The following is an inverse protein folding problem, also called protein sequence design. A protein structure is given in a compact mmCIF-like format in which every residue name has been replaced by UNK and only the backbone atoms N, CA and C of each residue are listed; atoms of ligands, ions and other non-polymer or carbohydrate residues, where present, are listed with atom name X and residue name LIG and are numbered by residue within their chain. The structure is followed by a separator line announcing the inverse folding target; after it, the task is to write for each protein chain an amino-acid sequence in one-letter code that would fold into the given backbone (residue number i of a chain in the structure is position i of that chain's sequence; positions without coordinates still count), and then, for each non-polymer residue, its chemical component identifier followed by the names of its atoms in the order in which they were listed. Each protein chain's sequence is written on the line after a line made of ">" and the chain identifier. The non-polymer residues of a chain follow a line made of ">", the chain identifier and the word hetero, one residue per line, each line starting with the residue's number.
data_IF_095045375002
#
_entry.id   IF_095045375002
#
_cell.length_a   1.000
_cell.length_b   1.000
_cell.length_c   1.000
_cell.angle_alpha   90.00
_cell.angle_beta   90.00
_cell.angle_gamma   90.00
#
_symmetry.space_group_name_H-M   'P 1'
#
loop_
_entity.id
_entity.type
_entity.pdbx_description
1 polymer ?
#
# COMPACT_ATOMS: atom_id res chain seq x y z
N UNK A 1 9.43 6.01 6.15
CA UNK A 1 9.13 4.92 5.28
C UNK A 1 8.12 5.87 4.16
N UNK A 2 9.32 6.39 3.41
CA UNK A 2 8.75 7.48 2.20
C UNK A 2 8.29 7.18 1.02
N UNK A 3 6.97 6.82 1.03
CA UNK A 3 6.33 6.86 -0.55
C UNK A 3 6.91 7.68 -1.36
N UNK A 4 7.67 7.82 -2.61
CA UNK A 4 7.77 8.34 -3.51
C UNK A 4 6.32 8.90 -4.59
N UNK A 5 5.36 9.47 -4.43
CA UNK A 5 4.66 9.83 -4.77
C UNK A 5 4.09 11.35 -4.37
N UNK A 6 5.15 11.93 -3.56
CA UNK A 6 4.90 13.52 -3.44
C UNK A 6 5.68 14.25 -4.37
N UNK A 7 5.72 14.87 -5.36
CA UNK A 7 6.14 16.45 -5.84
C UNK A 7 7.33 16.68 -4.88
N UNK A 8 8.63 16.41 -5.98
CA UNK A 8 10.24 16.21 -4.85
C UNK A 8 9.92 17.37 -5.00
N UNK A 9 9.06 18.82 -5.06
CA UNK A 9 9.23 20.07 -4.45
C UNK A 9 8.76 20.09 -3.52
N UNK A 10 8.24 19.52 -2.37
CA UNK A 10 7.65 19.28 -1.20
C UNK A 10 5.99 19.57 -1.27
N UNK A 11 5.37 19.56 -2.57
CA UNK A 11 4.18 20.18 -3.22
C UNK A 11 3.17 19.21 -2.49
N UNK A 12 2.15 19.21 -1.65
CA UNK A 12 0.52 17.81 -1.58
C UNK A 12 0.15 18.04 -2.77
N UNK A 13 0.05 16.42 -2.79
CA UNK A 13 -0.48 15.95 -4.06
C UNK A 13 -2.18 15.60 -3.31
N UNK A 14 -3.21 16.19 -3.91
CA UNK A 14 -4.51 16.01 -3.47
C UNK A 14 -4.80 14.66 -3.36
N UNK A 15 -5.67 14.06 -2.37
CA UNK A 15 -6.39 12.73 -2.31
C UNK A 15 -7.20 12.63 -3.85
N UNK A 16 -7.72 13.62 -4.15
CA UNK A 16 -8.58 13.43 -5.10
C UNK A 16 -8.00 12.98 -6.95
N UNK A 17 -6.89 13.58 -6.59
CA UNK A 17 -5.38 13.27 -7.92
C UNK A 17 -5.08 12.03 -7.85
N UNK A 18 -5.30 10.98 -6.39
CA UNK A 18 -4.77 9.67 -6.69
C UNK A 18 -5.13 8.75 -7.95
N UNK A 19 -4.23 8.29 -8.63
CA UNK A 19 -4.13 7.23 -9.44
C UNK A 19 -4.97 5.91 -9.27
N UNK A 20 -4.99 5.51 -7.78
CA UNK A 20 -6.15 4.68 -7.32
C UNK A 20 -5.64 4.93 -5.70
N UNK A 21 -7.12 4.40 -5.30
CA UNK A 21 -7.39 3.98 -3.91
C UNK A 21 -7.58 3.00 -3.06
N UNK A 22 -7.22 2.25 -2.53
CA UNK A 22 -7.43 0.76 -1.80
C UNK A 22 -8.44 0.87 -0.72
N UNK A 23 -9.02 0.39 -0.44
CA UNK A 23 -10.55 0.27 0.68
C UNK A 23 -10.35 -0.94 1.35
N UNK A 24 -9.97 -1.10 2.41
CA UNK A 24 -10.47 -2.12 3.33
C UNK A 24 -11.69 -3.01 3.46
N UNK A 25 -11.66 -4.10 3.44
CA UNK A 25 -13.48 -4.86 3.75
C UNK A 25 -13.80 -4.86 4.73
N UNK A 26 -12.91 -4.89 5.80
CA UNK A 26 -13.07 -4.99 7.40
C UNK A 26 -12.74 -4.23 8.32
N UNK A 27 -13.96 -3.69 9.17
CA UNK A 27 -13.25 -2.98 10.41
C UNK A 27 -13.05 -2.89 11.20
N UNK A 28 -11.68 -2.43 11.52
CA UNK A 28 -10.64 -2.91 12.56
C UNK A 28 -9.44 -3.69 12.38
N UNK A 29 -9.85 -3.92 10.70
CA UNK A 29 -8.44 -4.46 10.13
C UNK A 29 -7.42 -3.49 9.93
N UNK A 30 -7.76 -2.02 9.86
CA UNK A 30 -7.24 -1.21 9.53
C UNK A 30 -5.69 -1.68 8.64
N UNK A 31 -6.54 -1.52 7.64
CA UNK A 31 -5.62 -1.45 6.37
C UNK A 31 -5.01 -0.37 5.92
N UNK A 32 -4.31 -0.65 5.02
CA UNK A 32 -3.36 0.66 5.22
C UNK A 32 -2.15 1.07 6.44
N UNK A 33 -2.94 0.77 7.51
CA UNK A 33 -1.82 1.02 8.90
C UNK A 33 -0.45 1.46 8.52
N UNK A 34 0.20 0.43 7.52
CA UNK A 34 1.78 0.77 7.16
C UNK A 34 1.72 0.74 5.60
N UNK A 35 2.79 0.74 5.19
CA UNK A 35 3.08 0.54 3.60
C UNK A 35 4.46 1.01 3.21
N UNK A 36 4.76 -0.03 2.36
CA UNK A 36 6.06 -0.15 2.02
C UNK A 36 6.20 -0.12 0.48
N UNK A 37 7.26 0.72 -0.16
CA UNK A 37 7.15 0.79 -1.73
C UNK A 37 9.09 1.21 -1.87
N UNK A 38 8.79 1.11 -3.09
CA UNK A 38 10.54 1.33 -3.71
C UNK A 38 11.36 -0.50 -4.64
N UNK A 39 10.60 -0.82 -4.40
CA UNK A 39 11.75 -2.25 -4.98
C UNK A 39 10.24 -2.97 -5.82
N UNK A 40 10.96 -3.43 -6.11
CA UNK A 40 10.56 -4.59 -7.17
C UNK A 40 10.79 -6.47 -6.87
N UNK A 41 9.56 -6.81 -5.73
CA UNK A 41 9.30 -7.98 -5.39
C UNK A 41 9.34 -9.06 -6.52
N UNK A 42 8.52 -8.80 -7.35
CA UNK A 42 8.18 -10.23 -7.70
C UNK A 42 9.54 -10.12 -9.24
N UNK A 43 10.63 -8.86 -9.34
CA UNK A 43 11.84 -9.05 -10.62
C UNK A 43 11.59 -8.46 -11.58
N UNK A 44 10.38 -7.80 -12.22
CA UNK A 44 10.27 -7.57 -13.38
C UNK A 44 10.86 -6.25 -13.23
N UNK A 45 11.53 -5.64 -12.65
CA UNK A 45 11.92 -4.24 -13.31
C UNK A 45 11.11 -3.36 -12.58
N UNK A 46 10.17 -2.82 -11.92
CA UNK A 46 9.14 -1.70 -11.55
C UNK A 46 8.87 -2.30 -10.07
N UNK A 47 8.53 -0.73 -9.90
CA UNK A 47 8.03 -0.91 -8.36
C UNK A 47 7.07 -1.13 -7.55
N UNK A 48 7.02 -2.10 -6.65
CA UNK A 48 5.40 -2.53 -6.08
C UNK A 48 5.37 -2.18 -4.80
N UNK A 49 4.04 -2.24 -4.24
CA UNK A 49 3.50 -1.40 -3.42
C UNK A 49 3.13 -2.76 -2.42
N UNK A 50 3.69 -2.82 -1.00
CA UNK A 50 3.35 -3.47 0.33
C UNK A 50 2.04 -3.09 1.04
N UNK A 51 1.31 -3.30 1.31
CA UNK A 51 -0.17 -2.57 2.69
C UNK A 51 -0.30 -3.63 3.61
N UNK A 52 -0.32 -2.85 4.60
CA UNK A 52 -0.81 -3.84 5.85
C UNK A 52 -2.34 -3.70 6.39
N UNK A 53 -2.71 -4.82 6.93
CA UNK A 53 -4.14 -4.67 7.51
C UNK A 53 -3.88 -5.60 8.97
N UNK A 54 -3.49 -4.51 9.99
CA UNK A 54 -3.21 -4.86 11.19
C UNK A 54 -3.43 -5.52 11.88
N UNK A 55 -5.19 -5.66 12.36
CA UNK A 55 -6.27 -6.47 12.49
C UNK A 55 -6.60 -7.59 12.31
N UNK A 56 -6.43 -8.06 10.79
CA UNK A 56 -6.54 -8.56 10.27
C UNK A 56 -7.31 -9.97 10.52
N UNK A 57 -8.48 -10.86 10.89
CA UNK A 57 -8.52 -11.73 12.29
C UNK A 57 -8.81 -13.26 10.77
N UNK A 58 -8.25 -13.47 9.27
CA UNK A 58 -8.38 -14.01 8.46
C UNK A 58 -7.69 -15.50 8.85
N UNK A 59 -6.72 -15.41 9.32
CA UNK A 59 -5.76 -16.51 9.91
C UNK A 59 -6.00 -16.90 11.36
N UNK A 60 -6.39 -15.67 12.04
CA UNK A 60 -6.34 -15.85 13.55
C UNK A 60 -6.55 -14.27 13.96
N UNK A 61 -7.11 -14.50 15.25
CA UNK A 61 -7.68 -13.08 16.25
C UNK A 61 -6.24 -12.23 16.01
N UNK A 62 -6.35 -11.01 15.65
CA UNK A 62 -5.48 -9.86 15.79
C UNK A 62 -4.06 -10.22 14.96
N UNK A 63 -4.13 -11.72 13.92
CA UNK A 63 -3.11 -12.06 13.64
C UNK A 63 -1.89 -11.21 12.27
N UNK A 64 -3.22 -10.16 11.79
CA UNK A 64 -2.73 -9.25 10.72
C UNK A 64 -2.50 -9.98 9.40
N UNK A 65 -2.57 -8.78 8.39
CA UNK A 65 -1.97 -9.23 6.97
C UNK A 65 -1.20 -8.53 6.15
N UNK A 66 -0.70 -8.87 5.05
CA UNK A 66 0.15 -8.11 4.37
C UNK A 66 -0.09 -8.69 2.86
N UNK A 67 -0.61 -7.46 2.17
CA UNK A 67 -0.88 -7.49 0.77
C UNK A 67 0.02 -6.95 -0.29
N UNK A 68 0.67 -7.53 -1.49
CA UNK A 68 1.80 -6.84 -2.30
C UNK A 68 0.96 -6.58 -3.68
N UNK A 69 0.84 -5.61 -4.37
CA UNK A 69 0.19 -4.84 -5.24
C UNK A 69 1.51 -4.27 -6.49
N UNK A 70 1.50 -5.71 -7.32
CA UNK A 70 3.08 -5.26 -8.08
C UNK A 70 2.88 -4.29 -9.10
N UNK A 71 3.33 -3.93 -9.67
CA UNK A 71 3.35 -2.45 -10.69
C UNK A 71 3.30 -3.20 -11.98
N UNK A 72 2.65 -2.68 -12.45
CA UNK A 72 2.40 -3.23 -14.32
C UNK A 72 2.70 -2.50 -15.08
N UNK A 73 2.35 -2.63 -16.25
CA UNK A 73 2.42 -2.09 -17.57
C UNK A 73 1.43 -1.30 -18.09
N UNK A 74 1.40 0.04 -18.33
CA UNK A 74 0.08 0.90 -18.72
C UNK A 74 0.08 0.54 -20.35
#
# INVERSE_FOLDING_TARGET
>A
MVFDALPLDGSAVPLSDAQLTVHGTDAGALMGYSAAGGWGLDGDGRTDLALSAHGDDTRGANSGSACIFFGRRG
#
